data_IF_287722484030
#
_entry.id   IF_287722484030
#
_cell.length_a   1.000
_cell.length_b   1.000
_cell.length_c   1.000
_cell.angle_alpha   90.00
_cell.angle_beta   90.00
_cell.angle_gamma   90.00
#
_symmetry.space_group_name_H-M   'P 1'
#
loop_
_entity.id
_entity.type
_entity.pdbx_description
1 polymer ?
#
# COMPACT_ATOMS: atom_id res chain seq x y z
N UNK A 1 17.15 -6.44 -12.67
CA UNK A 1 16.42 -7.08 -11.87
C UNK A 1 17.44 -7.87 -11.17
N UNK A 2 18.25 -7.55 -9.68
CA UNK A 2 18.87 -8.14 -8.84
C UNK A 2 18.57 -8.56 -8.07
N UNK A 3 18.16 -10.05 -7.93
CA UNK A 3 17.90 -10.59 -7.05
C UNK A 3 19.77 -11.26 -6.63
N UNK A 4 19.22 -10.95 -5.38
CA UNK A 4 20.95 -11.40 -3.67
C UNK A 4 20.20 -12.16 -3.45
N UNK A 5 20.71 -13.65 -4.21
CA UNK A 5 20.67 -15.25 -3.53
C UNK A 5 21.41 -15.53 -2.46
N UNK A 6 21.17 -15.05 -1.32
CA UNK A 6 21.94 -15.44 -0.29
C UNK A 6 21.36 -16.65 0.83
N UNK A 7 21.45 -17.89 0.14
CA UNK A 7 20.90 -19.10 1.02
C UNK A 7 19.63 -19.15 1.49
N UNK A 8 18.63 -19.49 1.01
CA UNK A 8 17.25 -19.81 1.27
C UNK A 8 16.35 -18.67 1.45
N UNK A 9 16.80 -17.57 1.63
CA UNK A 9 15.86 -16.30 1.88
C UNK A 9 15.44 -15.16 0.80
N UNK A 10 14.46 -14.69 0.67
CA UNK A 10 14.16 -14.01 -0.68
C UNK A 10 14.31 -12.77 0.19
N UNK A 11 15.27 -11.72 0.41
CA UNK A 11 14.97 -10.44 0.99
C UNK A 11 13.94 -9.67 -0.13
N UNK A 12 13.08 -9.17 -0.17
CA UNK A 12 12.26 -7.79 -1.11
C UNK A 12 12.21 -7.00 -0.61
N UNK A 13 12.24 -6.01 -0.92
CA UNK A 13 11.98 -4.38 -0.44
C UNK A 13 11.21 -3.57 -1.58
N UNK A 14 10.20 -3.84 -1.50
CA UNK A 14 8.90 -3.09 -2.18
C UNK A 14 9.58 -1.49 -2.15
N UNK A 15 9.89 -0.84 -1.41
CA UNK A 15 10.22 0.53 -1.03
C UNK A 15 11.64 0.97 -2.51
N UNK A 16 12.64 -0.75 -2.46
CA UNK A 16 13.47 -0.05 -3.49
C UNK A 16 13.06 -0.79 -4.95
N UNK A 17 12.73 -1.93 -4.78
CA UNK A 17 12.76 -2.76 -6.25
C UNK A 17 10.90 -2.44 -6.66
N UNK A 18 10.07 -1.74 -6.03
CA UNK A 18 8.37 -1.73 -6.62
C UNK A 18 8.42 -0.46 -7.15
N UNK A 19 7.35 -0.85 -8.27
CA UNK A 19 6.84 0.16 -9.25
C UNK A 19 6.43 0.91 -8.75
N UNK A 20 6.16 2.20 -9.31
CA UNK A 20 5.89 3.60 -8.66
C UNK A 20 4.36 3.55 -9.05
N UNK A 21 3.64 4.41 -8.44
CA UNK A 21 1.81 4.59 -8.69
C UNK A 21 1.66 5.83 -7.89
N UNK A 22 1.35 6.32 -8.73
CA UNK A 22 0.45 7.98 -8.27
C UNK A 22 -0.86 7.64 -7.94
N UNK A 23 -1.60 8.09 -7.03
CA UNK A 23 -3.04 7.16 -6.89
C UNK A 23 -3.67 9.29 -6.07
N UNK A 24 -4.76 9.61 -6.39
CA UNK A 24 -5.27 10.54 -6.07
C UNK A 24 -6.39 10.14 -4.96
N UNK A 25 -6.93 11.14 -4.01
CA UNK A 25 -7.93 10.96 -3.45
C UNK A 25 -9.35 11.58 -3.69
N UNK A 26 -10.27 11.54 -3.32
CA UNK A 26 -11.35 12.41 -3.42
C UNK A 26 -11.29 13.73 -3.67
N UNK A 27 -10.12 14.09 -2.67
CA UNK A 27 -9.81 15.54 -2.69
C UNK A 27 -8.77 16.07 -3.78
N UNK A 28 -8.39 15.43 -4.70
CA UNK A 28 -7.20 15.34 -5.22
C UNK A 28 -5.97 15.65 -5.03
N UNK A 29 -5.84 14.77 -3.74
CA UNK A 29 -4.53 14.92 -2.86
C UNK A 29 -4.03 13.69 -3.78
N UNK A 30 -2.53 14.10 -4.44
CA UNK A 30 -1.86 13.03 -4.43
C UNK A 30 -1.08 12.36 -3.59
N UNK A 31 -0.92 10.70 -3.67
CA UNK A 31 -0.11 9.95 -2.48
C UNK A 31 0.98 8.93 -4.25
N UNK A 32 1.94 9.22 -3.62
CA UNK A 32 3.14 7.87 -3.85
C UNK A 32 3.35 6.74 -3.53
N UNK A 33 2.71 6.18 -3.85
CA UNK A 33 2.95 4.87 -3.40
C UNK A 33 4.12 3.86 -4.66
N UNK A 34 5.18 2.96 -3.51
CA UNK A 34 5.74 1.88 -4.34
C UNK A 34 4.84 0.84 -3.95
N UNK A 35 4.86 -0.34 -5.03
CA UNK A 35 4.32 -1.28 -5.16
C UNK A 35 4.76 -2.40 -5.66
N UNK A 36 4.79 -3.51 -5.26
CA UNK A 36 5.29 -4.99 -5.32
C UNK A 36 4.42 -6.03 -5.30
N UNK A 37 4.53 -7.10 -6.08
CA UNK A 37 4.02 -8.39 -5.93
C UNK A 37 4.64 -9.43 -6.28
N UNK A 38 4.89 -10.22 -5.28
CA UNK A 38 5.78 -11.30 -4.96
C UNK A 38 5.01 -13.04 -4.30
N UNK A 39 5.34 -13.90 -4.92
CA UNK A 39 4.60 -15.16 -4.25
C UNK A 39 5.42 -15.45 -2.81
N UNK A 40 4.19 -16.21 -2.20
CA UNK A 40 4.78 -16.41 -0.77
C UNK A 40 4.71 -17.55 -0.39
N UNK A 41 4.79 -18.62 0.77
CA UNK A 41 4.02 -20.10 0.51
C UNK A 41 2.51 -19.91 0.74
N UNK A 42 1.97 -19.18 1.55
CA UNK A 42 0.19 -18.94 1.63
C UNK A 42 -0.30 -18.56 0.20
N UNK A 43 0.49 -17.97 -0.71
CA UNK A 43 -0.51 -17.32 -2.20
C UNK A 43 0.56 -16.45 -2.94
N UNK A 44 -0.03 -15.40 -3.19
CA UNK A 44 0.71 -13.95 -4.18
C UNK A 44 0.26 -13.11 -3.01
N UNK A 45 1.01 -12.51 -2.43
CA UNK A 45 1.65 -11.45 -1.49
C UNK A 45 1.83 -10.10 -2.39
N UNK A 46 0.93 -8.84 -2.49
CA UNK A 46 1.03 -7.70 -3.06
C UNK A 46 1.21 -6.80 -2.04
N UNK A 47 2.29 -6.09 -1.89
CA UNK A 47 1.85 -4.72 -1.32
C UNK A 47 2.42 -3.12 -1.98
N UNK A 48 1.83 -2.45 -1.09
CA UNK A 48 1.83 -0.94 -1.32
C UNK A 48 2.42 -0.52 -0.28
N UNK A 49 3.40 0.79 -0.44
CA UNK A 49 4.60 1.57 0.81
C UNK A 49 4.05 2.96 0.11
N UNK A 50 3.64 3.97 0.67
CA UNK A 50 3.59 5.23 0.05
C UNK A 50 5.66 5.86 1.12
N UNK A 51 5.75 6.47 -0.26
CA UNK A 51 7.07 6.86 -0.40
C UNK A 51 6.99 8.42 0.05
N UNK A 52 7.36 8.60 1.12
CA UNK A 52 7.67 10.29 2.23
C UNK A 52 8.53 10.87 1.63
N UNK A 53 8.96 12.05 1.44
CA UNK A 53 10.04 13.22 1.32
C UNK A 53 10.96 13.16 2.83
N UNK A 54 10.27 13.34 3.66
CA UNK A 54 10.35 13.18 5.19
C UNK A 54 10.99 12.00 5.74
N UNK A 55 11.22 11.01 5.15
CA UNK A 55 11.45 9.70 5.35
C UNK A 55 10.53 9.32 6.45
N UNK A 56 9.05 9.89 6.70
CA UNK A 56 8.26 9.54 7.71
C UNK A 56 7.66 8.27 7.63
N UNK A 57 6.94 7.33 8.49
CA UNK A 57 6.08 6.22 8.31
C UNK A 57 4.67 6.78 6.98
N UNK A 58 4.91 6.03 6.23
CA UNK A 58 3.61 6.69 5.18
C UNK A 58 2.69 5.38 5.29
N UNK A 59 1.71 5.23 4.72
CA UNK A 59 0.69 4.23 4.42
C UNK A 59 1.02 2.99 3.44
N UNK A 60 0.50 2.11 4.45
CA UNK A 60 0.99 0.06 3.96
C UNK A 60 0.00 -0.35 3.94
N UNK A 61 -0.18 -0.95 2.39
CA UNK A 61 -1.26 -1.65 2.24
C UNK A 61 -0.85 -2.82 1.61
N UNK A 62 -1.32 -3.87 2.39
CA UNK A 62 -0.96 -5.28 1.89
C UNK A 62 -2.29 -6.29 1.26
N UNK A 63 -2.30 -7.28 0.60
CA UNK A 63 -3.34 -7.98 0.18
C UNK A 63 -2.86 -9.68 -0.49
N UNK A 64 -2.89 -10.65 -0.23
CA UNK A 64 -2.49 -11.61 -0.14
C UNK A 64 -3.61 -12.61 -0.64
N UNK A 65 -3.63 -12.84 -2.27
CA UNK A 65 -4.19 -13.81 -2.83
C UNK A 65 -3.69 -15.40 -3.02
N UNK A 66 -4.97 -15.92 -3.70
CA UNK A 66 -4.88 -17.47 -3.85
C UNK A 66 -3.52 -17.34 -5.36
N UNK A 67 -2.70 -18.30 -4.92
CA UNK A 67 -1.49 -18.67 -6.41
C UNK A 67 -2.22 -18.70 -7.44
N UNK A 68 -3.53 -19.05 -7.80
CA UNK A 68 -3.98 -18.92 -9.29
C UNK A 68 -4.39 -17.44 -9.55
N UNK A 69 -4.05 -16.55 -8.63
CA UNK A 69 -5.18 -15.38 -9.00
C UNK A 69 -4.27 -14.80 -10.04
N UNK A 70 -4.70 -14.36 -11.27
CA UNK A 70 -4.59 -13.08 -12.53
C UNK A 70 -3.71 -12.28 -11.30
N UNK A 71 -2.78 -12.10 -12.15
CA UNK A 71 -1.98 -10.66 -11.31
C UNK A 71 -2.78 -9.10 -11.33
N UNK A 72 -3.27 -9.02 -12.64
CA UNK A 72 -3.85 -7.91 -13.34
C UNK A 72 -5.18 -7.80 -11.92
N UNK A 73 -6.08 -9.09 -11.73
CA UNK A 73 -7.29 -8.66 -10.46
C UNK A 73 -6.48 -8.31 -9.49
N UNK A 74 -5.38 -9.24 -8.75
CA UNK A 74 -4.72 -8.76 -7.82
C UNK A 74 -4.13 -7.37 -7.53
N UNK A 75 -3.61 -6.45 -8.56
CA UNK A 75 -3.19 -5.09 -8.25
C UNK A 75 -4.55 -4.25 -8.54
N UNK A 76 -5.59 -4.93 -9.50
CA UNK A 76 -6.49 -4.18 -8.97
C UNK A 76 -7.56 -3.91 -7.55
N UNK A 77 -7.45 -5.32 -6.99
CA UNK A 77 -8.11 -5.57 -5.86
C UNK A 77 -7.02 -4.36 -4.69
N UNK A 78 -5.79 -4.53 -4.95
CA UNK A 78 -4.81 -3.70 -4.19
C UNK A 78 -4.75 -2.31 -4.42
N UNK A 79 -4.77 -1.55 -5.47
CA UNK A 79 -6.00 -0.49 -6.20
C UNK A 79 -6.84 -0.16 -5.42
N UNK A 80 -7.95 -0.69 -5.39
CA UNK A 80 -9.47 -0.84 -4.83
C UNK A 80 -9.09 -0.50 -3.05
N UNK A 81 -8.20 -1.09 -2.26
CA UNK A 81 -7.67 -1.47 -1.03
C UNK A 81 -7.42 0.02 -0.83
N UNK A 82 -6.17 0.64 -1.37
CA UNK A 82 -5.22 1.40 -1.47
C UNK A 82 -6.36 3.04 -1.80
N UNK A 83 -7.28 3.14 -2.17
CA UNK A 83 -8.08 4.08 -2.56
C UNK A 83 -9.10 4.25 -1.42
N UNK A 84 -9.98 3.43 -0.89
CA UNK A 84 -11.14 2.94 0.11
C UNK A 84 -9.81 3.80 1.00
N UNK A 85 -8.75 3.13 1.26
CA UNK A 85 -7.99 3.32 2.63
C UNK A 85 -7.57 4.85 2.81
N UNK A 86 -6.95 5.72 1.82
CA UNK A 86 -6.60 7.11 1.88
C UNK A 86 -7.72 7.75 2.12
N UNK A 87 -9.02 7.46 1.22
CA UNK A 87 -10.71 8.25 1.49
C UNK A 87 -10.97 8.28 2.64
N UNK A 88 -11.03 7.15 3.25
CA UNK A 88 -11.17 6.54 4.60
C UNK A 88 -10.34 7.59 5.70
N UNK A 89 -9.22 6.88 5.90
CA UNK A 89 -8.61 7.72 6.60
C UNK A 89 -8.57 9.53 7.12
N UNK A 90 -8.84 10.16 5.95
CA UNK A 90 -8.98 11.81 6.38
C UNK A 90 -10.27 11.93 6.38
N UNK A 91 -11.66 10.99 7.07
CA UNK A 91 -13.17 10.91 7.35
C UNK A 91 -12.80 10.82 8.90
N UNK A 92 -12.88 11.93 9.81
CA UNK A 92 -12.65 11.62 11.26
C UNK A 92 -14.10 11.96 11.47
N UNK A 93 -14.96 10.90 12.70
CA UNK A 93 -15.86 11.51 12.97
C UNK A 93 -15.77 11.75 14.77
N UNK A 94 -15.77 13.52 14.73
CA UNK A 94 -15.72 14.08 16.04
C UNK A 94 -17.05 14.39 16.47
N UNK A 95 -17.81 13.77 17.71
CA UNK A 95 -19.10 14.59 18.06
C UNK A 95 -20.13 14.38 17.37
N UNK A 96 -20.34 13.35 16.33
CA UNK A 96 -21.45 12.64 15.11
C UNK A 96 -21.25 13.81 14.35
N UNK A 97 -19.89 14.79 13.76
CA UNK A 97 -19.62 15.28 12.91
C UNK A 97 -18.14 14.90 11.88
N UNK A 98 -18.52 14.28 10.76
CA UNK A 98 -17.58 14.18 9.69
C UNK A 98 -16.47 15.46 9.62
N UNK A 99 -15.01 15.09 9.93
CA UNK A 99 -14.14 16.10 10.00
C UNK A 99 -12.64 15.53 9.09
N UNK A 100 -12.10 16.62 8.22
CA UNK A 100 -11.08 16.10 7.86
C UNK A 100 -10.10 15.59 9.16
N UNK A 101 -9.50 14.56 8.87
CA UNK A 101 -8.20 14.24 9.70
C UNK A 101 -6.84 15.10 9.44
N UNK A 102 -6.76 15.48 10.30
CA UNK A 102 -4.87 16.11 9.95
C UNK A 102 -3.82 15.31 9.43
N UNK A 103 -3.17 15.63 8.57
CA UNK A 103 -1.75 14.86 8.58
C UNK A 103 -1.10 13.52 9.21
N UNK A 104 -1.44 13.50 10.33
CA UNK A 104 -0.58 12.58 11.21
C UNK A 104 -1.17 11.74 12.54
N UNK A 105 -2.04 11.57 12.08
CA UNK A 105 -2.78 10.51 13.16
C UNK A 105 -2.97 9.19 12.78
N UNK A 106 -2.24 8.33 13.30
CA UNK A 106 -1.68 7.10 13.00
C UNK A 106 -3.06 6.69 14.91
N UNK A 107 -4.05 6.07 14.31
CA UNK A 107 -4.94 4.70 15.19
C UNK A 107 -4.81 3.10 14.49
N UNK A 108 -3.54 2.52 15.69
CA UNK A 108 -3.58 1.16 15.60
C UNK A 108 -5.08 0.72 16.28
N UNK A 109 -5.35 -0.74 15.60
CA UNK A 109 -6.58 -1.07 16.15
C UNK A 109 -6.87 -1.82 17.64
#
# INVERSE_FOLDING_TARGET
>A
MDEHINGDTIVHSTLESGKDLIVKDQWKREYHFKIASFPVPTGLASEAIEVKEDNSFGYKFNILSDFDTDSQVAEERLMRKIKRGINRRHLKKENGQWKIGERDMLRGR
#
